data_IF_998034721135
#
_entry.id   IF_998034721135
#
_cell.length_a   1.000
_cell.length_b   1.000
_cell.length_c   1.000
_cell.angle_alpha   90.00
_cell.angle_beta   90.00
_cell.angle_gamma   90.00
#
_symmetry.space_group_name_H-M   'P 1'
#
loop_
_entity.id
_entity.type
_entity.pdbx_description
1 polymer ?
#
# COMPACT_ATOMS: atom_id res chain seq x y z
N UNK A 1 75.06 19.59 8.66
CA UNK A 1 74.57 20.89 8.43
C UNK A 1 73.10 20.68 8.28
N UNK A 2 71.97 20.78 9.28
CA UNK A 2 70.89 21.42 9.82
C UNK A 2 70.12 22.11 7.63
N UNK A 3 68.99 21.81 7.95
CA UNK A 3 67.66 21.62 8.65
C UNK A 3 66.42 20.81 8.69
N UNK A 4 65.79 20.37 9.66
CA UNK A 4 64.63 19.74 10.27
C UNK A 4 63.97 20.81 9.02
N UNK A 5 62.49 20.37 8.59
CA UNK A 5 61.65 21.40 8.78
C UNK A 5 60.28 20.51 9.16
N UNK A 6 60.02 20.75 10.35
CA UNK A 6 58.31 20.63 10.91
C UNK A 6 57.34 21.57 9.87
N UNK A 7 56.50 21.08 9.41
CA UNK A 7 55.32 22.17 9.45
C UNK A 7 53.96 21.36 9.72
N UNK A 8 53.73 21.91 10.67
CA UNK A 8 51.89 21.41 11.47
C UNK A 8 51.23 22.01 10.52
N UNK A 9 50.63 21.10 9.97
CA UNK A 9 49.28 21.65 9.02
C UNK A 9 48.15 20.84 9.42
N UNK A 10 47.73 21.56 10.23
CA UNK A 10 46.09 21.18 11.04
C UNK A 10 45.59 21.58 10.35
N UNK A 11 44.43 21.60 9.61
CA UNK A 11 42.98 21.75 9.30
C UNK A 11 42.74 20.49 8.61
N UNK A 12 41.68 19.24 9.40
CA UNK A 12 40.74 19.08 8.78
C UNK A 12 39.59 19.47 8.22
N UNK A 13 39.38 19.59 7.24
CA UNK A 13 38.10 19.48 6.68
C UNK A 13 37.55 18.44 5.80
N UNK A 14 36.85 17.37 6.64
CA UNK A 14 36.36 16.51 6.03
C UNK A 14 34.79 17.20 6.78
N UNK A 15 34.10 17.72 5.61
CA UNK A 15 32.96 18.00 5.23
C UNK A 15 32.14 16.00 5.53
N UNK A 16 32.32 15.54 6.42
CA UNK A 16 31.10 14.65 6.93
C UNK A 16 29.74 15.70 7.04
N UNK A 17 29.56 15.65 5.91
CA UNK A 17 27.92 15.38 6.19
C UNK A 17 27.80 13.60 6.60
N UNK A 18 27.49 14.03 8.00
CA UNK A 18 27.24 12.83 9.37
C UNK A 18 25.41 12.75 9.03
N UNK A 19 24.97 12.26 7.51
CA UNK A 19 23.39 11.92 8.06
C UNK A 19 22.86 11.73 9.03
N UNK A 20 22.65 12.36 9.77
CA UNK A 20 22.33 12.04 11.01
C UNK A 20 21.48 10.42 10.99
N UNK A 21 21.34 9.81 11.88
CA UNK A 21 20.93 8.14 11.58
C UNK A 21 19.15 9.24 12.12
N UNK A 22 18.15 8.71 11.06
CA UNK A 22 16.80 8.72 11.37
C UNK A 22 16.17 8.39 12.74
N UNK A 23 16.69 9.53 13.87
CA UNK A 23 16.02 9.67 15.01
C UNK A 23 14.65 9.58 14.83
N UNK A 24 13.88 8.05 14.84
CA UNK A 24 12.48 7.83 15.08
C UNK A 24 12.16 8.43 16.20
N UNK A 25 11.61 8.89 16.72
CA UNK A 25 11.24 9.27 18.27
C UNK A 25 9.83 8.74 18.26
N UNK A 26 9.68 8.48 19.54
CA UNK A 26 8.47 7.86 20.01
C UNK A 26 7.41 9.20 20.91
N UNK A 27 8.10 10.48 21.03
CA UNK A 27 7.43 11.55 21.45
C UNK A 27 7.67 12.59 20.96
N UNK A 28 8.66 12.97 20.49
CA UNK A 28 8.62 14.65 20.34
C UNK A 28 8.73 14.54 18.33
N UNK A 29 8.31 15.50 17.61
CA UNK A 29 8.56 15.57 16.39
C UNK A 29 8.60 16.96 15.65
N UNK A 30 8.99 17.32 14.51
CA UNK A 30 9.35 18.65 14.02
C UNK A 30 10.75 19.24 13.98
N UNK A 31 10.44 20.32 13.87
CA UNK A 31 12.37 21.03 13.34
C UNK A 31 12.94 20.88 14.52
N UNK A 32 13.92 20.40 14.82
CA UNK A 32 14.75 20.36 15.98
C UNK A 32 14.38 18.69 16.16
N UNK A 33 13.66 18.44 16.31
CA UNK A 33 13.05 17.01 16.75
C UNK A 33 13.40 15.77 16.12
N UNK A 34 12.92 15.76 14.94
CA UNK A 34 12.60 14.31 13.51
C UNK A 34 11.77 14.24 13.42
N UNK A 35 11.73 12.94 12.91
CA UNK A 35 10.68 12.04 12.52
C UNK A 35 9.84 11.26 13.94
N UNK A 36 8.36 11.38 13.59
CA UNK A 36 7.65 10.24 14.46
C UNK A 36 8.13 8.98 13.85
N UNK A 37 8.30 7.86 14.99
CA UNK A 37 8.19 6.49 14.49
C UNK A 37 7.20 5.94 13.23
N UNK A 38 7.38 5.22 12.53
CA UNK A 38 6.59 4.54 11.55
C UNK A 38 5.70 4.27 11.81
N UNK A 39 4.35 5.06 11.56
CA UNK A 39 2.83 4.58 11.64
C UNK A 39 2.09 5.63 12.72
N UNK A 40 3.06 6.66 12.93
CA UNK A 40 2.67 7.67 13.58
C UNK A 40 2.82 8.99 13.40
N UNK A 41 1.74 9.92 13.70
CA UNK A 41 1.46 11.17 13.08
C UNK A 41 1.96 12.36 13.92
N UNK A 42 2.50 13.39 13.33
CA UNK A 42 3.44 14.35 14.09
C UNK A 42 2.19 15.55 14.24
N UNK A 43 1.74 15.93 15.56
CA UNK A 43 1.04 17.17 15.97
C UNK A 43 1.61 18.63 15.64
N UNK A 44 0.29 19.32 15.26
CA UNK A 44 1.60 20.95 15.33
C UNK A 44 1.97 20.98 16.63
N UNK A 45 1.61 20.60 17.40
CA UNK A 45 2.74 20.77 18.97
C UNK A 45 3.67 20.02 19.43
N UNK A 46 3.99 19.40 17.84
CA UNK A 46 5.29 18.37 17.90
C UNK A 46 5.49 17.26 18.98
N UNK A 47 4.46 16.68 18.81
CA UNK A 47 4.22 15.16 18.92
C UNK A 47 3.89 14.13 18.52
N UNK A 48 4.30 12.92 18.76
CA UNK A 48 4.01 11.83 17.74
C UNK A 48 2.73 10.81 18.65
N UNK A 49 1.71 10.96 17.64
CA UNK A 49 0.69 10.17 18.11
C UNK A 49 -0.25 9.63 17.43
N UNK A 50 -0.95 8.80 17.30
CA UNK A 50 -2.16 8.31 16.87
C UNK A 50 -3.96 8.77 16.49
N UNK A 51 -3.62 9.70 17.59
CA UNK A 51 -5.01 10.31 17.63
C UNK A 51 -5.56 10.99 16.56
N UNK A 52 -6.54 11.58 16.45
CA UNK A 52 -7.08 12.45 15.19
C UNK A 52 -6.55 13.66 15.64
N UNK A 53 -6.40 14.17 17.03
CA UNK A 53 -5.86 15.31 16.88
C UNK A 53 -3.99 15.33 17.04
N UNK A 54 -3.89 14.33 16.33
CA UNK A 54 -2.14 14.54 15.69
C UNK A 54 -2.03 13.71 14.13
N UNK A 55 -3.24 13.47 13.90
CA UNK A 55 -3.19 12.95 12.65
C UNK A 55 -3.93 13.98 11.59
N UNK A 56 -4.98 14.62 11.80
CA UNK A 56 -5.82 15.22 10.89
C UNK A 56 -4.87 16.48 10.62
N UNK A 57 -5.03 17.30 9.44
CA UNK A 57 -4.58 17.75 9.09
C UNK A 57 -5.27 19.44 9.17
N UNK A 58 -6.47 19.28 9.42
CA UNK A 58 -7.21 20.12 10.12
C UNK A 58 -6.90 20.82 11.00
N UNK A 59 -6.26 19.79 11.86
CA UNK A 59 -5.51 20.03 13.53
C UNK A 59 -3.90 20.34 13.37
N UNK A 60 -3.52 20.41 12.13
CA UNK A 60 -2.42 21.03 12.06
C UNK A 60 -1.41 19.88 12.19
N UNK A 61 -1.50 18.42 11.50
CA UNK A 61 -0.72 17.31 11.61
C UNK A 61 0.59 17.91 10.36
N UNK A 62 1.81 17.81 11.06
CA UNK A 62 2.68 18.29 10.00
C UNK A 62 3.61 16.93 9.34
N UNK A 63 3.48 16.98 8.15
CA UNK A 63 3.60 15.71 7.27
C UNK A 63 4.69 15.53 6.63
N UNK A 64 5.78 16.48 7.40
CA UNK A 64 7.55 16.48 6.82
C UNK A 64 7.73 15.28 7.74
N UNK A 65 7.38 15.43 8.89
CA UNK A 65 7.44 14.79 10.25
C UNK A 65 6.70 13.53 11.05
N UNK A 66 5.77 13.69 10.52
CA UNK A 66 4.99 11.96 10.98
C UNK A 66 3.46 11.66 9.53
N UNK A 67 2.76 11.09 9.93
CA UNK A 67 2.03 10.39 8.55
C UNK A 67 0.59 11.16 8.90
N UNK A 68 -0.16 12.21 8.00
CA UNK A 68 -1.31 12.79 8.40
C UNK A 68 -2.44 12.42 7.61
N UNK A 69 -3.52 12.52 7.95
CA UNK A 69 -4.96 12.18 7.93
C UNK A 69 -5.31 12.44 6.42
N UNK A 70 -5.21 11.92 5.35
CA UNK A 70 -5.52 12.89 3.84
C UNK A 70 -7.36 12.85 3.33
N UNK A 71 -7.80 12.49 4.64
CA UNK A 71 -9.61 12.59 4.34
C UNK A 71 -10.09 14.28 4.32
N UNK A 72 -8.88 14.90 4.89
CA UNK A 72 -8.83 16.57 5.15
C UNK A 72 -8.64 17.72 4.12
N UNK A 73 -7.99 16.73 3.43
CA UNK A 73 -7.29 17.47 1.68
C UNK A 73 -8.42 18.91 1.15
N UNK A 74 -8.52 19.05 0.88
CA UNK A 74 -9.52 20.13 -0.09
C UNK A 74 -9.33 19.45 -1.55
N UNK A 75 -10.82 19.15 -1.92
CA UNK A 75 -10.70 19.29 -3.59
C UNK A 75 -10.15 20.40 -4.28
N UNK A 76 -9.67 19.62 -5.34
CA UNK A 76 -8.67 21.54 -6.71
C UNK A 76 -9.07 20.60 -7.53
N UNK A 77 -8.92 21.62 -8.81
CA UNK A 77 -8.77 20.94 -10.38
C UNK A 77 -7.54 21.64 -10.61
N UNK A 78 -6.36 22.49 -10.18
CA UNK A 78 -5.45 22.93 -10.46
C UNK A 78 -4.38 22.22 -9.50
N UNK A 79 -3.84 22.63 -8.26
CA UNK A 79 -2.83 22.03 -7.50
C UNK A 79 -3.09 20.77 -6.74
N UNK A 80 -2.78 19.79 -6.45
CA UNK A 80 -2.66 18.69 -5.48
C UNK A 80 -1.28 17.94 -4.88
N UNK A 81 -1.41 17.06 -4.06
CA UNK A 81 -0.25 16.70 -3.39
C UNK A 81 -0.17 16.55 -2.27
N UNK A 82 0.82 15.99 -1.66
CA UNK A 82 1.06 15.65 0.04
C UNK A 82 0.66 17.39 0.52
N UNK A 83 -0.30 17.47 1.92
CA UNK A 83 -0.53 18.84 2.41
C UNK A 83 -0.75 19.94 1.39
N UNK A 84 -1.01 19.72 0.87
CA UNK A 84 -1.86 20.68 -0.78
C UNK A 84 -3.36 20.42 -0.79
N UNK A 85 -3.82 19.39 -1.55
CA UNK A 85 -5.08 19.09 -2.39
C UNK A 85 -5.63 17.84 -3.04
N UNK A 86 -6.69 17.03 -3.09
CA UNK A 86 -7.09 16.12 -4.26
C UNK A 86 -7.19 16.84 -5.33
N UNK A 87 -6.94 16.04 -5.96
CA UNK A 87 -7.40 16.06 -7.43
C UNK A 87 -9.41 15.90 -7.03
N UNK A 88 -10.33 16.46 -7.90
CA UNK A 88 -11.56 16.57 -7.73
C UNK A 88 -11.82 14.95 -8.79
N UNK A 89 -12.97 14.18 -8.53
CA UNK A 89 -13.03 13.45 -8.97
C UNK A 89 -13.08 13.22 -10.78
N UNK A 90 -12.10 12.27 -11.02
CA UNK A 90 -12.22 12.09 -12.58
C UNK A 90 -10.83 12.88 -13.32
N UNK A 91 -10.37 13.57 -12.13
CA UNK A 91 -8.77 14.32 -12.38
C UNK A 91 -7.87 13.44 -11.82
N UNK A 92 -6.29 13.11 -12.54
CA UNK A 92 -5.39 13.10 -11.57
C UNK A 92 -4.50 13.47 -11.09
N UNK A 93 -3.81 13.58 -9.94
CA UNK A 93 -2.44 14.08 -9.79
C UNK A 93 -1.35 13.48 -10.10
N UNK A 94 -0.45 14.67 -11.33
CA UNK A 94 0.62 14.05 -11.92
C UNK A 94 1.57 14.55 -10.64
N UNK A 95 2.76 13.59 -10.79
CA UNK A 95 4.46 14.22 -9.85
C UNK A 95 4.61 15.35 -9.99
N UNK A 96 3.82 16.21 -11.01
CA UNK A 96 4.38 17.82 -10.55
C UNK A 96 3.43 18.51 -10.00
N UNK A 97 2.36 17.73 -9.24
CA UNK A 97 1.18 18.28 -8.23
C UNK A 97 -0.05 19.33 -8.68
N UNK A 98 -0.23 18.92 -9.65
CA UNK A 98 -1.08 19.39 -10.70
C UNK A 98 -1.94 18.35 -11.00
N UNK A 99 -3.45 18.59 -10.96
CA UNK A 99 -4.79 18.15 -11.58
C UNK A 99 -4.70 17.95 -13.16
N UNK A 100 -5.02 16.84 -13.84
CA UNK A 100 -5.34 16.92 -14.88
C UNK A 100 -5.86 15.98 -15.57
N UNK A 101 -6.20 15.69 -16.87
CA UNK A 101 -7.47 14.27 -16.96
C UNK A 101 -6.10 13.75 -18.11
N UNK A 102 -5.02 14.22 -18.99
CA UNK A 102 -4.33 13.46 -19.57
C UNK A 102 -3.44 12.43 -19.41
N UNK A 103 -3.07 11.47 -20.13
CA UNK A 103 -1.59 10.33 -19.45
C UNK A 103 -0.70 10.95 -19.09
N UNK A 104 -0.51 12.34 -18.75
CA UNK A 104 0.75 13.04 -18.48
C UNK A 104 0.45 13.06 -16.69
N UNK A 105 -0.78 13.29 -16.59
CA UNK A 105 -1.31 13.08 -15.34
C UNK A 105 -2.11 11.95 -14.73
N UNK A 106 -2.58 11.30 -15.43
CA UNK A 106 -3.20 9.86 -15.37
C UNK A 106 -2.56 8.63 -15.23
N UNK A 107 -1.26 8.78 -16.19
CA UNK A 107 -0.87 7.62 -16.19
C UNK A 107 0.58 7.58 -14.52
N UNK A 108 -0.09 5.94 -14.34
CA UNK A 108 1.06 5.51 -13.41
C UNK A 108 2.47 5.81 -13.35
N UNK A 109 2.55 5.38 -15.22
CA UNK A 109 4.33 5.60 -15.54
C UNK A 109 4.50 7.01 -15.62
N UNK A 110 3.87 8.03 -15.65
CA UNK A 110 4.07 9.30 -15.63
C UNK A 110 4.29 9.89 -14.49
N UNK A 111 4.11 9.45 -13.29
CA UNK A 111 4.03 9.41 -12.07
C UNK A 111 3.12 10.01 -11.11
N UNK A 112 1.41 9.65 -11.74
CA UNK A 112 0.60 9.45 -10.92
C UNK A 112 0.57 9.26 -9.39
N UNK A 113 0.34 10.47 -8.40
CA UNK A 113 0.04 10.24 -7.42
C UNK A 113 -1.48 10.13 -6.92
N UNK A 114 -1.54 8.14 -6.40
CA UNK A 114 -2.93 7.47 -6.38
C UNK A 114 -3.39 8.25 -5.10
N UNK A 115 -2.93 8.88 -4.23
CA UNK A 115 -3.43 9.15 -2.91
C UNK A 115 -4.09 10.33 -2.92
N UNK A 116 -3.94 11.37 -4.24
CA UNK A 116 -3.90 12.31 -4.25
C UNK A 116 -4.71 12.82 -6.05
N UNK A 117 -5.33 11.86 -6.78
CA UNK A 117 -6.27 12.05 -7.49
C UNK A 117 -6.21 10.31 -8.62
N UNK A 118 -7.08 10.02 -9.42
CA UNK A 118 -7.22 8.82 -9.66
C UNK A 118 -6.97 8.59 -11.26
N UNK A 119 -5.55 7.71 -10.78
CA UNK A 119 -4.50 7.63 -11.66
C UNK A 119 -5.04 6.22 -12.25
N UNK A 120 -6.19 5.68 -12.91
CA UNK A 120 -6.47 4.25 -13.79
C UNK A 120 -6.24 4.47 -14.96
N UNK A 121 -5.37 5.47 -15.59
CA UNK A 121 -5.10 5.34 -16.89
C UNK A 121 -6.09 5.41 -18.01
N UNK A 122 -7.37 5.43 -17.80
CA UNK A 122 -8.63 5.78 -18.43
C UNK A 122 -9.02 7.10 -18.52
N UNK A 123 -8.30 7.77 -19.59
CA UNK A 123 -8.74 9.22 -19.91
C UNK A 123 -10.01 8.98 -20.84
N UNK A 124 -11.48 8.74 -20.33
CA UNK A 124 -12.25 9.03 -21.11
C UNK A 124 -12.56 10.76 -21.49
N UNK A 125 -11.34 10.24 -22.81
CA UNK A 125 -11.90 11.30 -23.92
C UNK A 125 -12.36 10.78 -24.63
N UNK A 126 -13.91 11.65 -25.39
CA UNK A 126 -14.33 11.84 -26.65
C UNK A 126 -13.61 11.66 -27.36
N UNK A 127 -13.07 10.92 -27.97
CA UNK A 127 -12.09 11.04 -29.31
C UNK A 127 -11.88 12.10 -30.23
N UNK A 128 -10.88 12.07 -31.57
CA UNK A 128 -11.28 11.04 -32.55
C UNK A 128 -9.33 10.99 -32.89
N UNK A 129 -8.90 9.85 -33.30
CA UNK A 129 -8.35 9.00 -34.18
C UNK A 129 -7.04 9.68 -34.67
N UNK A 130 -5.34 9.09 -34.88
CA UNK A 130 -4.57 8.76 -36.10
C UNK A 130 -3.70 8.58 -35.23
N UNK A 131 -3.36 7.21 -35.98
CA UNK A 131 -2.14 6.16 -36.65
C UNK A 131 -0.85 6.58 -35.85
N UNK A 132 -0.32 4.71 -34.76
CA UNK A 132 0.75 4.28 -34.82
C UNK A 132 2.26 5.43 -35.29
N UNK A 133 3.23 5.49 -33.84
CA UNK A 133 4.45 4.72 -34.05
C UNK A 133 5.28 4.73 -32.69
N UNK A 134 5.70 3.55 -32.40
CA UNK A 134 6.03 2.68 -31.71
C UNK A 134 7.82 3.17 -31.20
N UNK A 135 7.98 3.55 -30.12
CA UNK A 135 9.54 4.06 -29.75
C UNK A 135 9.54 3.56 -28.56
N UNK A 136 10.67 2.48 -28.54
CA UNK A 136 11.05 1.82 -27.08
C UNK A 136 11.66 2.97 -26.47
N UNK A 137 11.55 3.05 -25.36
CA UNK A 137 13.11 3.69 -24.49
C UNK A 137 13.02 2.59 -23.00
N UNK A 138 14.90 2.26 -23.15
CA UNK A 138 15.19 0.97 -22.58
C UNK A 138 14.73 1.73 -20.80
N UNK A 139 14.74 0.65 -20.34
CA UNK A 139 14.90 1.04 -18.64
C UNK A 139 16.01 1.75 -18.07
N UNK A 140 16.41 2.37 -17.57
CA UNK A 140 17.48 2.54 -16.41
C UNK A 140 17.30 1.47 -15.58
N UNK A 141 19.10 0.83 -15.08
CA UNK A 141 18.74 0.02 -13.97
C UNK A 141 19.11 0.56 -12.81
N UNK A 142 18.00 0.67 -12.16
CA UNK A 142 18.10 0.86 -10.42
C UNK A 142 18.94 -0.26 -9.51
N UNK A 143 19.87 -0.01 -8.96
CA UNK A 143 20.81 -0.58 -8.04
C UNK A 143 20.62 -2.24 -7.46
N UNK A 144 21.45 -3.45 -7.29
CA UNK A 144 21.74 -4.79 -7.15
C UNK A 144 20.48 -5.05 -6.82
N UNK A 145 20.21 -6.29 -6.48
CA UNK A 145 18.67 -6.56 -6.35
C UNK A 145 18.93 -7.18 -4.46
N UNK A 146 18.53 -6.98 -3.65
CA UNK A 146 18.48 -7.51 -2.40
C UNK A 146 17.74 -9.32 -3.11
N UNK A 147 18.83 -9.93 -3.40
CA UNK A 147 18.69 -10.97 -3.72
C UNK A 147 18.60 -12.45 -2.81
N UNK A 148 17.34 -12.67 -2.06
CA UNK A 148 17.18 -13.46 -1.55
C UNK A 148 15.60 -13.70 -1.40
N UNK A 149 14.49 -12.36 -1.73
CA UNK A 149 12.98 -12.37 -1.77
C UNK A 149 12.64 -13.77 -2.28
N UNK A 150 11.98 -14.91 -2.03
CA UNK A 150 11.43 -15.68 -2.53
C UNK A 150 10.01 -15.73 -2.86
N UNK A 151 9.61 -15.08 -2.43
CA UNK A 151 8.03 -14.93 -2.12
C UNK A 151 8.00 -13.08 -2.02
N UNK A 152 7.05 -12.41 -2.67
CA UNK A 152 6.63 -10.81 -2.62
C UNK A 152 4.84 -10.69 -2.42
N UNK A 153 4.25 -9.77 -1.96
CA UNK A 153 3.23 -9.23 -1.90
C UNK A 153 2.17 -8.60 -0.50
N UNK A 154 0.62 -8.84 -0.39
CA UNK A 154 0.03 -8.77 0.61
C UNK A 154 -0.58 -9.59 1.60
N UNK A 155 -1.26 -9.33 2.49
CA UNK A 155 -2.32 -9.95 3.03
C UNK A 155 -3.64 -9.07 2.62
N UNK A 156 -4.56 -9.40 2.93
CA UNK A 156 -5.84 -8.29 2.75
C UNK A 156 -7.12 -9.27 3.50
N UNK A 157 -7.95 -8.72 4.27
CA UNK A 157 -9.30 -9.14 4.50
C UNK A 157 -10.19 -8.18 3.75
N UNK A 158 -11.29 -8.59 3.53
CA UNK A 158 -12.24 -8.24 3.11
C UNK A 158 -12.85 -6.72 3.75
N UNK A 159 -13.36 -7.24 4.77
CA UNK A 159 -13.60 -6.01 5.55
C UNK A 159 -12.49 -4.75 5.67
N UNK A 160 -11.30 -4.50 6.39
CA UNK A 160 -10.37 -3.89 6.21
C UNK A 160 -10.20 -3.12 4.94
N UNK A 161 -10.44 -3.57 3.56
CA UNK A 161 -10.14 -3.73 2.10
C UNK A 161 -11.51 -2.48 1.79
N UNK A 162 -12.32 -2.52 2.27
CA UNK A 162 -13.30 -2.33 2.04
C UNK A 162 -13.92 -0.83 2.84
N UNK A 163 -12.93 -0.86 4.23
CA UNK A 163 -13.23 0.61 5.52
C UNK A 163 -11.88 1.45 4.58
N UNK A 164 -10.33 0.97 3.95
CA UNK A 164 -9.58 1.19 3.55
C UNK A 164 -9.96 2.20 2.32
N UNK A 165 -10.81 1.54 1.20
CA UNK A 165 -10.69 2.25 -0.12
C UNK A 165 -12.33 2.33 -0.03
N UNK A 166 -13.30 2.21 0.50
CA UNK A 166 -14.82 2.47 0.39
C UNK A 166 -15.54 1.03 -0.71
N UNK A 167 -14.54 0.12 -1.39
CA UNK A 167 -15.05 -0.51 -2.27
C UNK A 167 -14.19 -1.77 -2.19
N UNK A 168 -14.47 -2.73 -2.28
CA UNK A 168 -13.29 -4.23 -2.84
C UNK A 168 -12.93 -3.87 -4.47
N UNK A 169 -11.65 -3.97 -4.18
CA UNK A 169 -11.19 -3.76 -5.76
C UNK A 169 -11.57 -4.86 -6.33
N UNK A 170 -11.71 -4.73 -7.78
CA UNK A 170 -11.81 -5.86 -8.72
C UNK A 170 -10.22 -6.77 -8.69
N UNK A 171 -10.40 -7.67 -9.94
CA UNK A 171 -9.35 -8.59 -10.08
C UNK A 171 -8.43 -7.85 -10.64
N UNK A 172 -8.59 -7.21 -11.14
CA UNK A 172 -7.46 -6.25 -12.34
C UNK A 172 -6.44 -5.41 -11.39
N UNK A 173 -7.23 -4.72 -10.92
CA UNK A 173 -6.90 -3.71 -9.31
C UNK A 173 -5.69 -4.53 -8.76
N UNK A 174 -6.35 -5.41 -7.83
CA UNK A 174 -5.60 -6.60 -6.89
C UNK A 174 -4.42 -7.06 -7.88
N UNK A 175 -4.81 -7.61 -8.85
CA UNK A 175 -2.96 -7.99 -9.55
C UNK A 175 -2.02 -6.86 -9.61
N UNK A 176 -2.97 -5.42 -10.13
CA UNK A 176 -1.96 -4.10 -10.27
C UNK A 176 -0.77 -3.79 -9.19
N UNK A 177 -1.97 -4.12 -7.78
CA UNK A 177 -1.40 -3.82 -6.68
C UNK A 177 -0.02 -4.48 -6.64
N UNK A 178 -0.26 -6.05 -6.87
CA UNK A 178 0.75 -7.23 -6.65
C UNK A 178 1.98 -6.68 -7.52
N UNK A 179 1.84 -6.80 -8.50
CA UNK A 179 3.15 -6.31 -9.39
C UNK A 179 3.88 -5.30 -9.11
N UNK A 180 3.34 -4.15 -8.20
CA UNK A 180 3.54 -2.25 -8.02
C UNK A 180 4.66 -3.51 -6.99
N UNK A 181 4.02 -4.14 -6.24
CA UNK A 181 5.17 -4.61 -4.80
C UNK A 181 5.74 -5.49 -5.89
N UNK A 182 5.78 -6.74 -5.82
CA UNK A 182 6.76 -7.46 -6.48
C UNK A 182 7.56 -7.25 -7.33
N UNK A 183 7.51 -5.99 -8.30
CA UNK A 183 8.80 -5.15 -9.22
C UNK A 183 9.96 -4.95 -8.07
N UNK A 184 9.49 -4.01 -7.05
CA UNK A 184 10.33 -4.04 -6.01
C UNK A 184 11.33 -5.07 -5.91
N UNK A 185 11.10 -6.18 -6.08
CA UNK A 185 11.95 -7.54 -5.25
C UNK A 185 12.18 -8.30 -6.92
N UNK A 186 13.25 -8.09 -7.74
CA UNK A 186 13.46 -8.76 -8.68
C UNK A 186 13.51 -10.40 -8.82
N UNK A 187 12.77 -10.82 -9.41
CA UNK A 187 12.70 -12.73 -9.27
C UNK A 187 12.33 -13.33 -7.74
N UNK A 188 11.10 -12.72 -7.55
CA UNK A 188 10.18 -13.06 -6.37
C UNK A 188 8.92 -13.75 -7.10
N UNK A 189 8.60 -14.71 -6.84
CA UNK A 189 7.11 -15.10 -7.03
C UNK A 189 6.12 -14.34 -6.43
N UNK A 190 4.94 -13.62 -6.93
CA UNK A 190 4.01 -12.86 -6.42
C UNK A 190 3.20 -13.79 -5.64
N UNK A 191 2.68 -13.19 -4.30
CA UNK A 191 1.94 -14.01 -3.62
C UNK A 191 1.36 -13.44 -2.48
N UNK A 192 0.19 -13.63 -2.24
CA UNK A 192 -0.81 -13.19 -0.95
C UNK A 192 -1.84 -14.01 0.03
N UNK A 193 -1.81 -13.05 0.52
CA UNK A 193 -2.69 -13.86 2.13
C UNK A 193 -3.85 -13.32 1.91
N UNK A 194 -4.79 -14.54 1.76
CA UNK A 194 -6.11 -13.78 1.44
C UNK A 194 -7.30 -14.29 3.01
N UNK A 195 -8.24 -13.55 3.36
CA UNK A 195 -8.61 -14.15 4.91
C UNK A 195 -9.93 -14.11 4.90
N UNK A 196 -10.59 -15.21 4.14
CA UNK A 196 -11.82 -15.94 4.58
C UNK A 196 -12.18 -15.87 5.52
N UNK A 197 -12.21 -15.80 6.38
CA UNK A 197 -13.36 -15.38 7.76
C UNK A 197 -12.69 -14.26 8.42
N UNK A 198 -13.74 -13.86 8.95
CA UNK A 198 -13.82 -12.76 10.28
C UNK A 198 -14.29 -13.26 12.08
N UNK A 199 -13.33 -12.34 12.86
CA UNK A 199 -13.87 -12.87 14.14
C UNK A 199 -14.67 -11.72 14.45
N UNK A 200 -15.97 -11.99 15.25
CA UNK A 200 -17.28 -10.90 15.34
C UNK A 200 -17.81 -11.39 16.53
N UNK A 201 -17.85 -10.28 17.67
CA UNK A 201 -18.16 -10.02 18.51
C UNK A 201 -18.61 -11.10 19.66
N UNK A 202 -20.01 -11.22 18.89
CA UNK A 202 -21.44 -12.21 19.38
C UNK A 202 -20.90 -13.70 18.45
N UNK A 203 -19.84 -14.13 17.13
CA UNK A 203 -19.50 -15.28 16.70
C UNK A 203 -18.11 -15.53 16.36
N UNK A 204 -17.58 -16.73 16.83
CA UNK A 204 -15.98 -17.01 17.00
C UNK A 204 -15.61 -17.16 15.52
N UNK A 205 -16.25 -17.44 14.61
CA UNK A 205 -15.43 -17.17 13.33
C UNK A 205 -16.76 -17.31 12.08
N UNK A 206 -16.59 -16.37 10.89
CA UNK A 206 -17.32 -15.96 10.20
C UNK A 206 -16.77 -15.79 8.94
N UNK A 207 -17.19 -17.50 8.30
CA UNK A 207 -16.65 -17.48 6.55
C UNK A 207 -17.57 -16.41 5.59
N UNK A 208 -16.59 -15.90 5.03
CA UNK A 208 -17.22 -14.97 3.74
C UNK A 208 -17.71 -15.83 2.28
N UNK A 209 -18.21 -17.20 2.49
CA UNK A 209 -18.65 -17.79 2.24
C UNK A 209 -19.75 -18.71 2.48
N UNK A 210 -20.80 -19.39 1.12
CA UNK A 210 -21.95 -20.31 1.75
C UNK A 210 -21.17 -21.62 2.64
N UNK A 211 -22.57 -21.88 3.60
CA UNK A 211 -22.10 -23.70 3.93
C UNK A 211 -21.44 -24.00 3.43
N UNK A 212 -20.80 -24.72 3.21
CA UNK A 212 -20.72 -25.80 2.75
C UNK A 212 -21.88 -27.25 3.54
N UNK A 213 -22.09 -28.31 1.94
CA UNK A 213 -22.65 -29.54 2.36
C UNK A 213 -21.62 -30.53 3.13
N UNK A 214 -22.58 -31.27 4.62
CA UNK A 214 -21.58 -31.61 5.34
C UNK A 214 -20.91 -30.85 6.61
N UNK A 215 -21.08 -29.32 6.56
CA UNK A 215 -21.08 -28.89 7.78
C UNK A 215 -21.91 -28.86 8.62
N UNK A 216 -21.82 -28.99 9.91
CA UNK A 216 -23.19 -29.20 10.64
C UNK A 216 -22.57 -27.74 11.15
N UNK A 217 -23.90 -26.98 11.75
CA UNK A 217 -24.58 -25.37 11.70
C UNK A 217 -23.83 -25.61 13.80
N UNK A 218 -23.39 -24.32 14.30
CA UNK A 218 -22.81 -23.84 15.51
C UNK A 218 -22.90 -22.85 15.99
N UNK A 219 -23.11 -22.48 16.88
CA UNK A 219 -23.04 -21.07 17.48
C UNK A 219 -21.79 -20.87 17.45
N UNK A 220 -20.51 -21.05 16.69
CA UNK A 220 -19.15 -20.78 16.68
C UNK A 220 -19.05 -20.15 15.43
N UNK A 221 -19.76 -20.56 14.66
CA UNK A 221 -19.11 -21.04 12.88
C UNK A 221 -21.05 -20.28 12.26
N UNK A 222 -20.39 -19.49 11.25
CA UNK A 222 -21.02 -18.33 10.79
C UNK A 222 -20.84 -18.69 8.89
N UNK A 223 -21.40 -18.24 8.04
CA UNK A 223 -21.28 -18.49 6.68
C UNK A 223 -21.87 -16.96 5.85
N UNK A 224 -21.57 -16.21 5.45
CA UNK A 224 -22.27 -15.95 4.62
C UNK A 224 -22.95 -16.24 3.40
N UNK A 225 -23.95 -15.45 2.98
CA UNK A 225 -25.45 -16.08 1.89
C UNK A 225 -24.45 -16.15 0.87
N UNK A 226 -23.60 -15.37 0.19
CA UNK A 226 -22.47 -15.04 -0.69
C UNK A 226 -21.44 -15.66 -1.31
N UNK A 227 -20.81 -16.50 -1.84
CA UNK A 227 -19.06 -16.01 -2.25
C UNK A 227 -18.79 -15.09 -2.45
N UNK A 228 -17.31 -14.76 -1.86
CA UNK A 228 -17.13 -13.07 -1.86
C UNK A 228 -15.25 -13.31 -2.43
N UNK A 229 -15.07 -14.87 -2.64
CA UNK A 229 -13.78 -14.67 -2.90
C UNK A 229 -13.51 -16.08 -4.07
N UNK A 230 -14.22 -16.81 -4.96
CA UNK A 230 -14.27 -17.17 -5.53
C UNK A 230 -13.19 -16.26 -7.28
N UNK A 231 -14.32 -15.53 -7.21
CA UNK A 231 -13.85 -14.62 -8.13
C UNK A 231 -12.41 -13.95 -8.84
N UNK A 232 -12.08 -13.80 -7.47
CA UNK A 232 -10.90 -13.15 -6.51
C UNK A 232 -9.52 -14.27 -7.07
N UNK A 233 -10.20 -15.48 -6.26
CA UNK A 233 -8.95 -16.25 -6.77
C UNK A 233 -8.63 -17.20 -7.74
N UNK A 234 -9.89 -17.02 -9.04
CA UNK A 234 -9.99 -17.82 -10.04
C UNK A 234 -8.95 -16.90 -11.07
N UNK A 235 -8.68 -15.21 -10.55
CA UNK A 235 -7.95 -14.22 -11.31
C UNK A 235 -6.41 -14.37 -10.61
N UNK A 236 -6.17 -14.65 -9.53
CA UNK A 236 -5.29 -15.36 -8.82
C UNK A 236 -4.04 -16.23 -9.99
N UNK A 237 -5.05 -17.16 -9.97
CA UNK A 237 -4.62 -18.82 -10.77
C UNK A 237 -4.53 -18.18 -11.89
N UNK A 238 -5.19 -17.13 -12.95
CA UNK A 238 -5.02 -16.91 -14.24
C UNK A 238 -3.73 -16.23 -14.04
N UNK A 239 -3.20 -15.67 -12.91
CA UNK A 239 -1.74 -14.36 -13.54
C UNK A 239 -0.83 -15.38 -12.62
N UNK A 240 -0.68 -16.78 -12.09
CA UNK A 240 0.30 -17.19 -11.81
C UNK A 240 0.59 -16.69 -9.93
N UNK A 241 -0.30 -16.46 -9.36
CA UNK A 241 -0.51 -15.67 -8.04
C UNK A 241 0.06 -16.91 -6.91
N UNK A 242 0.47 -16.88 -5.89
CA UNK A 242 0.54 -17.93 -4.67
C UNK A 242 -0.61 -17.41 -3.87
N UNK A 243 -1.21 -18.40 -3.74
CA UNK A 243 -2.18 -17.76 -2.46
C UNK A 243 -2.25 -18.69 -1.42
N UNK A 244 -2.22 -17.70 0.13
CA UNK A 244 -2.47 -18.51 1.27
C UNK A 244 -3.36 -18.20 1.99
N UNK A 245 -4.55 -19.28 2.37
CA UNK A 245 -5.89 -19.02 3.05
C UNK A 245 -5.64 -18.74 4.55
N UNK A 246 -6.04 -17.56 4.99
CA UNK A 246 -5.74 -17.60 6.55
C UNK A 246 -7.62 -17.45 6.93
N UNK A 247 -7.75 -18.21 8.14
CA UNK A 247 -8.66 -17.79 8.71
C UNK A 247 -8.33 -17.24 9.60
N UNK A 248 -9.62 -16.31 10.78
CA UNK A 248 -9.39 -16.18 12.02
C UNK A 248 -10.51 -17.15 12.54
N UNK A 249 -9.88 -17.89 13.55
CA UNK A 249 -10.53 -19.25 13.96
C UNK A 249 -11.54 -19.31 15.53
N UNK A 250 -11.04 -17.98 16.03
CA UNK A 250 -11.11 -17.66 17.47
C UNK A 250 -10.88 -18.97 18.15
N UNK A 251 -11.72 -19.69 19.32
CA UNK A 251 -12.15 -20.90 19.85
C UNK A 251 -12.27 -22.17 19.05
N UNK A 252 -12.62 -22.25 17.63
CA UNK A 252 -12.40 -23.47 16.60
C UNK A 252 -11.09 -24.44 16.43
N UNK A 253 -11.45 -25.34 16.15
CA UNK A 253 -10.30 -26.35 15.88
C UNK A 253 -9.71 -25.81 14.11
N UNK A 254 -8.26 -25.74 14.61
CA UNK A 254 -7.90 -25.20 13.17
C UNK A 254 -7.90 -26.34 12.50
N UNK A 255 -7.62 -27.24 12.44
CA UNK A 255 -8.00 -28.41 11.54
C UNK A 255 -8.93 -28.63 10.77
N UNK A 256 -10.20 -28.71 11.15
CA UNK A 256 -11.61 -28.09 10.97
C UNK A 256 -11.73 -27.53 10.24
N UNK A 257 -11.31 -25.82 10.54
CA UNK A 257 -11.40 -25.11 9.72
C UNK A 257 -10.78 -24.96 8.49
N UNK A 258 -9.78 -25.61 8.73
CA UNK A 258 -8.77 -25.64 7.22
C UNK A 258 -9.55 -27.08 6.01
N UNK A 259 -10.02 -27.82 6.97
CA UNK A 259 -10.62 -28.53 6.19
C UNK A 259 -11.78 -27.80 5.28
N UNK A 260 -12.44 -27.03 6.10
CA UNK A 260 -14.09 -26.53 5.02
C UNK A 260 -13.28 -25.65 4.36
N UNK A 261 -12.36 -24.61 4.32
CA UNK A 261 -11.41 -23.90 3.21
C UNK A 261 -10.75 -24.48 2.24
N UNK A 262 -10.49 -25.82 2.67
CA UNK A 262 -10.15 -26.72 1.40
C UNK A 262 -10.77 -27.52 0.31
N UNK A 263 -12.04 -27.75 1.48
CA UNK A 263 -13.20 -28.41 0.63
C UNK A 263 -14.03 -27.12 0.09
N UNK A 264 -13.64 -25.80 -0.03
CA UNK A 264 -14.13 -24.99 -0.70
C UNK A 264 -13.69 -24.41 -1.98
N UNK A 265 -11.86 -24.15 -1.53
CA UNK A 265 -11.22 -23.16 -2.65
C UNK A 265 -10.02 -24.64 -3.18
N UNK A 266 -10.05 -25.45 -2.54
CA UNK A 266 -8.98 -26.35 -2.83
C UNK A 266 -9.17 -26.65 -4.35
N UNK A 267 -9.63 -26.60 -5.32
CA UNK A 267 -9.81 -26.70 -6.07
C UNK A 267 -9.02 -25.59 -7.64
N UNK A 268 -8.22 -24.60 -6.52
CA UNK A 268 -7.57 -23.05 -6.83
C UNK A 268 -6.21 -24.06 -7.22
N UNK A 269 -5.41 -23.56 -7.99
CA UNK A 269 -3.77 -23.97 -8.15
C UNK A 269 -3.41 -22.90 -6.84
N UNK A 270 -2.19 -24.13 -6.32
CA UNK A 270 -1.09 -23.59 -5.72
C UNK A 270 0.00 -22.98 -6.32
#
# INVERSE_FOLDING_TARGET
>A
MKFLNFIAGAIALISTVSAAPNTYSKDRCGDGYGKCDPGFCCSEYGWCGKSDDHCSLKKGCQSEYGICDQADLPLSKDRCGEGVAKCYPGYCCSKYGWCGQSNDHCSISNGCQSEFGDCNGSGNGSKPITKTSTTSVKPVPTSKPVDNVEWSGFRFSQGGVKDNYGTIPDGDRWVGFLNKMTKHFQGSKPTVIVIVSENDDDVICRFGFPKPSGVSKTKYLEFSSKDRFEDILSVFDKNGVNVWLQVEPGDNDLVTLAKIVFNQYGHHSC
#
